data_IF_987427147403
#
_entry.id   IF_987427147403
#
_cell.length_a   1.000
_cell.length_b   1.000
_cell.length_c   1.000
_cell.angle_alpha   90.00
_cell.angle_beta   90.00
_cell.angle_gamma   90.00
#
_symmetry.space_group_name_H-M   'P 1'
#
loop_
_entity.id
_entity.type
_entity.pdbx_description
1 polymer ?
#
# COMPACT_ATOMS: atom_id res chain seq x y z
N UNK A 1 -27.89 7.18 12.96
CA UNK A 1 -27.27 5.73 13.00
C UNK A 1 -26.23 5.87 11.54
N UNK A 2 -24.83 6.42 12.44
CA UNK A 2 -24.15 6.04 11.03
C UNK A 2 -23.63 5.20 10.37
N UNK A 3 -23.84 5.81 9.58
CA UNK A 3 -23.36 4.13 8.11
C UNK A 3 -21.68 4.05 8.12
N UNK A 4 -22.25 2.57 8.56
CA UNK A 4 -20.45 2.29 8.78
C UNK A 4 -19.29 2.31 7.56
N UNK A 5 -18.75 2.64 7.62
CA UNK A 5 -17.46 2.61 6.74
C UNK A 5 -17.41 1.26 5.80
N UNK A 6 -17.22 1.70 4.52
CA UNK A 6 -17.05 0.63 3.98
C UNK A 6 -14.98 -0.02 3.04
N UNK A 7 -14.38 -0.81 3.67
CA UNK A 7 -13.23 -0.49 3.10
C UNK A 7 -13.39 -1.54 1.87
N UNK A 8 -12.53 -1.80 1.15
CA UNK A 8 -12.21 -2.54 -0.20
C UNK A 8 -10.82 -3.42 0.09
N UNK A 9 -11.17 -4.15 0.41
CA UNK A 9 -9.88 -5.30 0.60
C UNK A 9 -8.82 -5.96 -0.85
N UNK A 10 -8.36 -5.05 -1.66
CA UNK A 10 -8.16 -5.74 -3.05
C UNK A 10 -7.07 -6.66 -2.76
N UNK A 11 -7.30 -7.95 -3.64
CA UNK A 11 -5.92 -9.02 -3.49
C UNK A 11 -6.85 -10.38 -3.59
N UNK A 12 -6.00 -11.34 -3.85
CA UNK A 12 -6.25 -12.56 -3.98
C UNK A 12 -6.71 -13.29 -2.25
N UNK A 13 -7.03 -13.23 -1.74
CA UNK A 13 -7.51 -14.10 -0.22
C UNK A 13 -6.65 -15.08 -0.54
N UNK A 14 -6.32 -15.46 0.90
CA UNK A 14 -5.13 -16.68 1.48
C UNK A 14 -4.93 -16.67 2.57
N UNK A 15 -5.30 -17.48 3.37
CA UNK A 15 -5.78 -17.73 4.48
C UNK A 15 -4.12 -18.68 4.85
N UNK A 16 -3.61 -18.63 4.23
CA UNK A 16 -1.71 -19.33 4.51
C UNK A 16 -0.99 -18.21 4.97
N UNK A 17 -1.11 -16.86 4.04
CA UNK A 17 -0.54 -15.46 3.67
C UNK A 17 -0.94 -15.12 5.23
N UNK A 18 0.20 -14.48 5.85
CA UNK A 18 0.38 -13.99 7.14
C UNK A 18 -0.49 -12.99 7.17
N UNK A 19 -0.20 -11.54 6.55
CA UNK A 19 -0.75 -10.59 6.58
C UNK A 19 -2.28 -10.74 6.08
N UNK A 20 -2.66 -11.32 5.56
CA UNK A 20 -3.92 -11.24 5.32
C UNK A 20 -5.48 -12.08 6.24
N UNK A 21 -4.69 -12.71 7.34
CA UNK A 21 -4.86 -12.57 8.34
C UNK A 21 -5.16 -12.05 9.47
N UNK A 22 -3.73 -10.77 9.16
CA UNK A 22 -3.40 -10.08 10.13
C UNK A 22 -4.59 -8.52 10.20
N UNK A 23 -4.90 -7.99 8.55
CA UNK A 23 -5.53 -6.82 8.16
C UNK A 23 -6.72 -7.12 8.78
N UNK A 24 -7.95 -7.86 8.76
CA UNK A 24 -9.15 -7.97 9.64
C UNK A 24 -8.72 -7.11 10.99
N UNK A 25 -7.81 -7.91 11.69
CA UNK A 25 -7.40 -7.46 13.03
C UNK A 25 -6.64 -6.41 13.46
N UNK A 26 -5.98 -6.01 12.75
CA UNK A 26 -5.53 -4.50 11.98
C UNK A 26 -6.58 -3.36 12.12
N UNK A 27 -7.42 -3.44 11.42
CA UNK A 27 -8.61 -2.55 10.87
C UNK A 27 -9.68 -2.62 12.27
N UNK A 28 -10.05 -3.98 12.47
CA UNK A 28 -10.99 -3.97 13.77
C UNK A 28 -10.29 -3.40 15.41
N UNK A 29 -9.14 -3.30 15.77
CA UNK A 29 -8.39 -2.19 16.55
C UNK A 29 -8.02 -0.58 16.27
N UNK A 30 -8.09 -0.92 15.03
CA UNK A 30 -8.12 0.58 14.79
C UNK A 30 -9.59 1.23 14.65
N UNK A 31 -10.09 0.67 14.43
CA UNK A 31 -11.83 0.46 14.14
C UNK A 31 -12.35 1.25 15.64
N UNK A 32 -12.05 0.00 16.64
CA UNK A 32 -11.99 0.42 18.17
C UNK A 32 -11.81 1.36 18.95
N UNK A 33 -10.25 1.97 18.68
CA UNK A 33 -9.67 3.03 19.11
C UNK A 33 -10.59 4.45 18.35
N UNK A 34 -10.86 4.62 17.60
CA UNK A 34 -11.35 5.08 16.65
C UNK A 34 -12.76 5.33 16.63
N UNK A 35 -13.38 4.25 17.66
CA UNK A 35 -14.87 4.36 17.89
C UNK A 35 -15.91 4.75 16.13
N UNK A 36 -15.11 4.28 15.66
CA UNK A 36 -15.83 4.08 13.77
C UNK A 36 -16.73 2.66 13.43
N UNK A 37 -17.65 2.96 13.53
CA UNK A 37 -18.07 1.54 12.51
C UNK A 37 -17.88 1.12 11.20
N UNK A 38 -17.35 0.05 11.20
CA UNK A 38 -16.23 -0.21 9.68
C UNK A 38 -16.58 -1.89 9.43
N UNK A 39 -17.04 -1.88 8.49
CA UNK A 39 -17.08 -2.81 7.35
C UNK A 39 -16.08 -3.23 5.82
N UNK A 40 -15.60 -4.58 6.19
CA UNK A 40 -14.28 -4.56 4.77
C UNK A 40 -14.83 -5.82 4.01
N UNK A 41 -14.42 -5.73 2.62
CA UNK A 41 -15.14 -6.76 1.80
C UNK A 41 -13.89 -7.17 0.94
N UNK A 42 -13.53 -8.55 1.33
CA UNK A 42 -12.39 -8.92 0.03
C UNK A 42 -12.86 -9.07 -1.50
N UNK A 43 -11.94 -8.09 -1.88
CA UNK A 43 -12.30 -8.08 -3.43
C UNK A 43 -11.20 -8.94 -4.39
N UNK A 44 -11.43 -10.16 -5.06
CA UNK A 44 -10.29 -10.34 -5.79
C UNK A 44 -9.95 -10.17 -6.76
N UNK A 45 -9.24 -9.90 -7.12
CA UNK A 45 -8.47 -8.94 -8.49
C UNK A 45 -8.86 -9.65 -9.57
N UNK A 46 -9.23 -10.74 -9.66
CA UNK A 46 -10.34 -11.52 -10.99
C UNK A 46 -11.24 -10.54 -11.23
N UNK A 47 -12.41 -9.94 -10.53
CA UNK A 47 -13.31 -9.71 -10.03
C UNK A 47 -13.60 -8.06 -10.68
N UNK A 48 -12.49 -7.42 -10.45
CA UNK A 48 -12.44 -6.50 -10.85
C UNK A 48 -11.95 -5.93 -11.95
N UNK A 49 -13.16 -5.67 -13.03
CA UNK A 49 -12.96 -5.37 -14.44
C UNK A 49 -12.75 -4.05 -14.66
N UNK A 50 -13.90 -3.33 -13.93
CA UNK A 50 -13.99 -2.29 -13.96
C UNK A 50 -14.37 -0.78 -12.96
N UNK A 51 -14.02 0.34 -12.48
CA UNK A 51 -13.89 1.35 -11.24
C UNK A 51 -16.07 1.00 -10.88
N UNK A 52 -16.61 0.43 -11.76
CA UNK A 52 -17.75 0.58 -11.12
C UNK A 52 -18.02 -0.56 -10.07
N UNK A 53 -17.15 -1.52 -9.88
CA UNK A 53 -16.77 -2.23 -8.68
C UNK A 53 -16.76 -1.46 -7.41
N UNK A 54 -16.03 -0.38 -7.17
CA UNK A 54 -15.26 0.46 -6.72
C UNK A 54 -16.07 1.73 -5.46
N UNK A 55 -17.27 1.97 -6.67
CA UNK A 55 -17.95 3.38 -6.21
C UNK A 55 -18.49 3.51 -4.64
N UNK A 56 -19.07 2.31 -4.25
CA UNK A 56 -19.53 2.25 -2.90
C UNK A 56 -18.74 2.13 -1.64
N UNK A 57 -17.19 1.95 -1.81
CA UNK A 57 -16.37 2.17 -0.95
C UNK A 57 -15.60 3.19 -0.56
N UNK A 58 -15.55 3.27 0.53
CA UNK A 58 -15.09 4.95 1.41
C UNK A 58 -13.77 4.88 1.23
N UNK A 59 -12.94 3.71 1.24
CA UNK A 59 -11.34 3.76 1.00
C UNK A 59 -11.14 2.32 0.43
N UNK A 60 -9.77 2.30 0.06
CA UNK A 60 -9.21 0.97 -0.83
C UNK A 60 -7.59 0.48 0.01
N UNK A 61 -8.35 -0.53 0.43
CA UNK A 61 -6.71 -0.82 0.92
C UNK A 61 -6.30 -2.16 -0.57
N UNK A 62 -4.97 -2.41 -1.19
CA UNK A 62 -4.44 -3.36 -2.04
C UNK A 62 -3.36 -4.19 -1.29
N UNK A 63 -3.97 -5.17 -0.88
CA UNK A 63 -3.34 -5.49 0.26
C UNK A 63 -2.20 -6.39 -0.28
N UNK A 64 -0.93 -7.16 0.62
CA UNK A 64 0.16 -8.31 0.33
C UNK A 64 -0.56 -9.35 -0.63
N UNK A 65 0.83 -10.03 -0.87
CA UNK A 65 0.75 -11.31 -1.69
C UNK A 65 0.72 -11.16 -3.47
N UNK A 66 1.22 -10.27 -4.02
CA UNK A 66 1.17 -10.36 -5.52
C UNK A 66 2.42 -11.43 -5.79
N UNK A 67 2.64 -12.14 -6.79
CA UNK A 67 1.73 -11.65 -8.52
C UNK A 67 0.34 -12.13 -8.26
N UNK A 68 -0.39 -10.72 -8.10
CA UNK A 68 -2.09 -11.03 -8.05
C UNK A 68 -2.24 -11.63 -9.34
N UNK A 69 -3.31 -12.70 -9.25
CA UNK A 69 -4.30 -13.52 -10.06
C UNK A 69 -4.77 -12.14 -11.37
N UNK A 70 -4.93 -11.54 -11.05
CA UNK A 70 -5.26 -10.41 -12.62
C UNK A 70 -4.50 -9.18 -11.60
N UNK A 71 -3.49 -8.79 -12.30
CA UNK A 71 -2.83 -7.58 -11.73
C UNK A 71 -3.57 -5.78 -12.56
N UNK A 72 -4.20 -6.52 -13.77
CA UNK A 72 -5.35 -5.09 -14.29
C UNK A 72 -6.42 -4.88 -13.42
N UNK A 73 -6.87 -5.86 -12.23
CA UNK A 73 -7.75 -5.14 -11.31
C UNK A 73 -7.02 -4.10 -9.90
N UNK A 74 -5.74 -4.83 -9.33
CA UNK A 74 -5.21 -3.84 -8.69
C UNK A 74 -5.18 -2.81 -9.24
N UNK A 75 -4.34 -2.51 -10.64
CA UNK A 75 -3.92 -1.25 -11.24
C UNK A 75 -5.57 -0.63 -11.14
N UNK A 76 -6.98 -1.12 -11.58
CA UNK A 76 -7.75 -0.46 -11.89
C UNK A 76 -8.30 0.20 -10.67
N UNK A 77 -8.26 -0.83 -9.21
CA UNK A 77 -8.33 0.15 -7.84
C UNK A 77 -7.43 1.10 -7.59
N UNK A 78 -6.22 0.94 -7.65
CA UNK A 78 -5.12 2.21 -7.95
C UNK A 78 -5.64 3.23 -8.58
N UNK A 79 -5.27 2.89 -9.55
CA UNK A 79 -6.09 4.38 -10.14
C UNK A 79 -7.27 4.97 -9.55
N UNK A 80 -8.40 4.20 -9.93
CA UNK A 80 -9.71 4.19 -9.29
C UNK A 80 -9.72 5.55 -8.32
N UNK A 81 -8.55 5.28 -6.91
CA UNK A 81 -8.66 5.72 -5.85
C UNK A 81 -7.61 6.95 -6.00
N UNK A 82 -6.97 6.76 -6.49
CA UNK A 82 -6.20 8.04 -6.91
C UNK A 82 -6.82 8.93 -7.65
N UNK A 83 -7.51 8.46 -8.93
CA UNK A 83 -8.04 9.84 -9.60
C UNK A 83 -8.97 10.46 -9.26
N UNK A 84 -10.05 9.24 -8.10
CA UNK A 84 -11.03 10.03 -7.31
C UNK A 84 -11.35 10.49 -5.96
N UNK A 85 -9.66 10.75 -5.45
CA UNK A 85 -9.61 10.96 -4.16
C UNK A 85 -10.23 10.08 -2.84
N UNK A 86 -9.86 8.85 -3.32
CA UNK A 86 -10.64 7.77 -2.29
C UNK A 86 -9.21 7.20 -1.54
N UNK A 87 -9.32 7.63 -0.21
CA UNK A 87 -8.33 6.78 0.74
C UNK A 87 -7.75 5.60 0.55
N UNK A 88 -6.35 5.72 -0.03
CA UNK A 88 -5.16 4.80 -0.43
C UNK A 88 -4.31 3.77 0.80
N UNK A 89 -4.64 2.85 0.69
CA UNK A 89 -3.60 2.15 1.63
C UNK A 89 -2.89 1.09 0.54
N UNK A 90 -1.42 0.90 0.35
CA UNK A 90 -1.31 -0.17 -0.31
C UNK A 90 -0.09 -1.22 0.59
N UNK A 91 0.33 -2.37 0.78
CA UNK A 91 0.91 -2.68 1.41
C UNK A 91 1.77 -4.02 0.44
N UNK A 92 3.33 -4.03 0.32
CA UNK A 92 4.35 -4.65 -0.24
C UNK A 92 3.69 -4.88 -1.22
N UNK A 93 3.53 -5.91 -2.01
CA UNK A 93 2.38 -6.10 -3.37
C UNK A 93 1.74 -5.07 -3.88
N UNK A 94 0.95 -4.14 -2.99
CA UNK A 94 -0.03 -2.83 -3.55
C UNK A 94 1.09 -2.07 -3.65
N UNK A 95 1.89 -1.53 -2.80
CA UNK A 95 3.28 -0.58 -3.05
C UNK A 95 3.50 -0.96 -4.68
N UNK A 96 4.08 -1.77 -4.57
CA UNK A 96 4.61 -2.14 -6.11
C UNK A 96 3.76 -2.08 -6.93
N UNK A 97 2.36 -2.25 -7.14
CA UNK A 97 1.67 -1.93 -7.74
C UNK A 97 1.03 -0.85 -8.07
N UNK A 98 1.34 0.41 -7.04
CA UNK A 98 1.44 2.06 -6.61
C UNK A 98 2.27 2.06 -7.78
N UNK A 99 3.57 1.80 -7.81
CA UNK A 99 4.96 2.14 -8.17
C UNK A 99 4.15 2.32 -9.73
N UNK A 100 3.84 1.11 -10.48
CA UNK A 100 4.00 0.84 -11.48
C UNK A 100 2.81 1.54 -12.37
N UNK A 101 1.56 1.71 -11.18
CA UNK A 101 -0.14 2.51 -11.77
C UNK A 101 0.53 4.00 -11.87
N UNK A 102 1.48 4.52 -11.09
CA UNK A 102 1.29 5.80 -10.96
C UNK A 102 2.89 6.51 -12.02
N UNK A 103 3.57 5.43 -12.84
CA UNK A 103 4.53 5.48 -13.59
C UNK A 103 3.87 5.33 -15.04
N UNK A 104 2.91 4.59 -14.93
CA UNK A 104 1.94 4.29 -16.14
C UNK A 104 1.50 5.31 -16.68
N UNK A 105 0.68 5.95 -15.79
CA UNK A 105 -0.49 6.93 -15.75
C UNK A 105 -0.38 8.13 -15.65
N UNK A 106 0.82 8.65 -15.05
CA UNK A 106 1.26 9.84 -14.06
C UNK A 106 2.51 10.41 -14.87
N UNK A 107 3.16 9.46 -15.53
CA UNK A 107 4.73 9.40 -15.82
C UNK A 107 4.84 9.48 -17.05
N UNK A 108 3.63 8.45 -17.52
CA UNK A 108 3.62 8.31 -19.12
C UNK A 108 4.53 7.47 -19.46
N UNK A 109 4.87 6.36 -18.50
CA UNK A 109 5.90 5.25 -18.41
C UNK A 109 5.14 4.09 -19.41
N UNK A 110 4.27 4.02 -19.83
CA UNK A 110 3.24 3.13 -20.42
C UNK A 110 3.20 1.62 -20.37
N UNK A 111 5.30 1.29 -20.76
CA UNK A 111 5.68 0.26 -20.71
C UNK A 111 6.09 -0.36 -19.12
N UNK A 112 6.11 0.59 -18.25
CA UNK A 112 6.37 -0.20 -16.62
C UNK A 112 6.07 -1.25 -16.71
N UNK A 113 7.31 -2.08 -15.85
CA UNK A 113 7.20 -3.72 -15.84
C UNK A 113 7.82 -4.20 -14.53
N UNK A 114 6.91 -5.35 -14.18
CA UNK A 114 7.52 -5.88 -13.06
C UNK A 114 8.50 -7.14 -13.04
N UNK A 115 9.47 -7.30 -12.69
CA UNK A 115 10.75 -7.90 -12.63
C UNK A 115 10.52 -9.79 -12.27
N UNK A 116 9.45 -9.71 -11.68
CA UNK A 116 8.57 -10.82 -11.06
C UNK A 116 7.95 -11.76 -12.43
N UNK A 117 7.41 -10.93 -12.78
CA UNK A 117 5.96 -11.06 -13.91
C UNK A 117 6.23 -10.82 -15.17
N UNK A 118 7.55 -9.84 -15.26
CA UNK A 118 7.50 -9.32 -16.73
C UNK A 118 8.80 -9.75 -17.34
N UNK A 119 9.23 -9.82 -18.49
CA UNK A 119 10.70 -10.11 -19.24
C UNK A 119 11.08 -9.05 -19.77
N UNK A 120 9.78 -8.19 -20.60
CA UNK A 120 10.09 -6.75 -21.44
C UNK A 120 9.86 -5.64 -20.59
N UNK A 121 9.80 -4.17 -21.31
CA UNK A 121 9.36 -2.89 -20.61
C UNK A 121 10.44 -2.55 -19.80
N UNK A 122 10.07 -1.36 -19.13
CA UNK A 122 11.01 -0.55 -18.20
C UNK A 122 10.46 -1.12 -16.63
N UNK A 123 11.81 -1.86 -16.16
CA UNK A 123 11.45 -2.39 -14.94
C UNK A 123 11.57 -1.61 -13.51
N UNK A 124 10.23 -1.34 -13.06
CA UNK A 124 10.24 0.13 -12.15
C UNK A 124 10.35 -0.81 -10.56
N UNK A 125 9.90 -1.88 -10.59
CA UNK A 125 10.31 -2.72 -9.39
C UNK A 125 10.92 -4.09 -10.26
N UNK A 126 12.45 -4.48 -9.31
CA UNK A 126 12.72 -4.95 -9.15
C UNK A 126 13.49 -6.20 -7.92
N UNK A 127 14.37 -6.95 -8.28
CA UNK A 127 14.43 -7.84 -7.17
C UNK A 127 15.49 -7.19 -6.18
N UNK A 128 15.12 -6.99 -4.95
CA UNK A 128 15.97 -6.94 -4.37
C UNK A 128 17.30 -7.65 -4.14
N UNK A 129 18.58 -6.28 -3.84
CA UNK A 129 19.80 -6.88 -3.70
C UNK A 129 20.03 -7.80 -2.32
N UNK A 130 18.90 -7.54 -1.24
CA UNK A 130 18.78 -8.70 0.11
C UNK A 130 17.15 -8.96 0.13
N UNK A 131 17.23 -10.09 -0.01
CA UNK A 131 15.56 -11.04 0.32
C UNK A 131 15.15 -10.31 1.78
N UNK A 132 13.96 -9.56 1.85
CA UNK A 132 13.40 -9.29 3.17
C UNK A 132 12.47 -10.39 3.57
N UNK A 133 12.37 -10.95 3.09
CA UNK A 133 11.21 -11.87 4.01
C UNK A 133 11.97 -12.34 5.32
N UNK A 134 11.01 -12.37 6.22
CA UNK A 134 10.65 -12.39 7.40
C UNK A 134 11.80 -11.65 8.28
N UNK A 135 12.27 -10.39 7.52
CA UNK A 135 13.07 -9.48 8.03
C UNK A 135 12.14 -8.02 8.66
N UNK A 136 13.03 -7.79 9.95
CA UNK A 136 12.57 -6.47 10.16
C UNK A 136 13.53 -5.45 10.24
N UNK A 137 13.95 -4.15 9.77
CA UNK A 137 14.75 -3.04 9.55
C UNK A 137 14.15 -1.93 10.19
N UNK A 138 15.25 -1.17 10.41
CA UNK A 138 15.33 0.36 10.74
C UNK A 138 14.21 1.22 9.34
N UNK A 139 13.43 1.96 9.24
CA UNK A 139 13.13 2.93 8.47
C UNK A 139 13.19 4.21 9.05
N UNK A 140 14.23 5.05 7.95
CA UNK A 140 14.07 6.70 8.22
C UNK A 140 12.82 6.81 7.71
N UNK A 141 12.25 7.92 7.66
CA UNK A 141 11.04 8.58 7.74
C UNK A 141 11.23 10.26 6.98
N UNK A 142 10.69 10.66 6.15
CA UNK A 142 10.77 11.96 6.35
C UNK A 142 9.40 12.58 7.10
N UNK A 143 10.50 13.53 7.76
CA UNK A 143 9.99 14.68 8.82
C UNK A 143 8.74 15.34 8.23
N UNK A 144 7.56 15.85 9.03
CA UNK A 144 6.06 16.14 8.83
C UNK A 144 5.05 15.17 7.80
N UNK A 145 5.66 14.04 6.92
CA UNK A 145 5.05 13.07 6.00
C UNK A 145 3.75 12.76 7.11
N UNK A 146 2.86 12.44 6.51
CA UNK A 146 1.57 11.99 6.91
C UNK A 146 1.78 10.27 7.56
N UNK A 147 2.89 9.13 7.03
CA UNK A 147 2.99 8.11 7.43
C UNK A 147 4.19 8.74 9.08
N UNK A 148 5.30 10.08 8.80
CA UNK A 148 5.51 10.15 10.38
C UNK A 148 4.51 11.01 11.37
N UNK A 149 3.83 11.48 10.40
CA UNK A 149 2.81 11.73 11.82
C UNK A 149 1.92 10.62 12.37
N UNK A 150 1.38 9.55 11.77
CA UNK A 150 0.90 8.40 11.81
C UNK A 150 1.47 7.79 13.06
N UNK A 151 3.26 7.75 13.07
CA UNK A 151 3.76 6.77 13.84
C UNK A 151 4.32 7.52 14.62
N UNK A 152 4.14 8.93 15.00
CA UNK A 152 4.75 10.15 15.71
C UNK A 152 6.18 9.44 16.16
N UNK A 153 6.74 9.53 15.11
CA UNK A 153 8.57 9.32 15.14
C UNK A 153 9.24 9.56 14.00
N UNK A 154 10.58 9.57 13.21
CA UNK A 154 10.88 9.80 12.04
C UNK A 154 11.69 8.50 12.42
N UNK A 155 11.87 7.76 13.02
CA UNK A 155 12.90 6.00 13.01
C UNK A 155 11.44 5.47 13.03
N UNK A 156 11.46 4.34 12.59
CA UNK A 156 10.67 3.09 12.68
C UNK A 156 11.53 1.81 12.34
N UNK A 157 10.78 0.76 13.20
CA UNK A 157 11.35 -1.31 12.99
C UNK A 157 9.81 -1.39 11.93
N UNK A 158 9.81 -2.18 11.20
CA UNK A 158 8.92 -2.81 10.63
C UNK A 158 9.38 -4.06 9.66
N UNK A 159 8.19 -5.05 9.88
CA UNK A 159 8.31 -6.32 9.01
C UNK A 159 8.11 -6.28 7.88
N UNK A 160 9.26 -7.39 7.05
CA UNK A 160 8.39 -7.02 5.48
C UNK A 160 8.45 -8.70 5.03
N UNK A 161 7.82 -8.80 4.26
CA UNK A 161 7.63 -9.90 3.49
C UNK A 161 7.62 -9.82 1.96
N UNK A 162 8.93 -9.47 1.12
CA UNK A 162 8.29 -9.02 -0.13
C UNK A 162 10.02 -9.46 -0.48
N UNK A 163 10.22 -9.71 -1.71
CA UNK A 163 11.59 -9.82 -2.72
C UNK A 163 12.33 -9.11 -3.93
N UNK A 164 11.19 -7.86 -3.94
CA UNK A 164 11.18 -7.22 -5.08
C UNK A 164 10.54 -5.45 -4.30
N UNK A 165 11.45 -4.48 -4.63
CA UNK A 165 11.39 -3.39 -4.13
C UNK A 165 11.45 -2.54 -5.93
N UNK A 166 11.60 -1.03 -5.38
CA UNK A 166 11.82 0.02 -6.64
C UNK A 166 12.90 -0.40 -6.82
N UNK A 167 13.16 -0.43 -8.75
CA UNK A 167 14.59 -0.15 -8.92
C UNK A 167 15.58 0.34 -9.26
N UNK A 168 16.78 1.00 -9.12
CA UNK A 168 17.45 1.63 -8.77
C UNK A 168 17.33 3.02 -9.81
N UNK A 169 17.36 2.32 -11.26
CA UNK A 169 17.16 3.11 -12.22
C UNK A 169 15.68 4.03 -12.31
N UNK A 170 14.92 3.67 -11.61
CA UNK A 170 14.00 3.97 -11.10
C UNK A 170 14.04 4.99 -10.22
N UNK A 171 14.63 4.69 -9.39
CA UNK A 171 14.17 5.33 -7.71
C UNK A 171 14.38 6.89 -8.10
N UNK A 172 15.23 7.41 -9.14
CA UNK A 172 15.89 8.85 -9.16
C UNK A 172 14.73 9.59 -10.04
N UNK A 173 13.64 9.13 -10.72
CA UNK A 173 12.68 9.18 -11.62
C UNK A 173 11.44 9.96 -10.28
N UNK A 174 11.48 9.36 -9.21
CA UNK A 174 10.01 9.39 -8.08
C UNK A 174 10.73 10.92 -7.16
N UNK A 175 12.17 11.30 -7.40
CA UNK A 175 12.63 12.63 -7.03
C UNK A 175 11.91 13.79 -7.15
N UNK A 176 11.41 13.48 -8.64
CA UNK A 176 10.26 15.12 -8.99
C UNK A 176 9.25 15.13 -9.11
N UNK A 177 8.33 14.10 -8.71
CA UNK A 177 6.44 14.10 -8.86
C UNK A 177 5.90 13.99 -7.16
N UNK A 178 4.45 14.49 -7.76
CA UNK A 178 3.86 14.56 -6.76
C UNK A 178 3.57 13.28 -6.06
N UNK A 179 4.25 11.97 -6.45
CA UNK A 179 4.38 10.75 -5.60
C UNK A 179 5.81 10.85 -4.86
N UNK A 180 5.95 11.00 -3.67
CA UNK A 180 6.78 11.87 -2.79
C UNK A 180 7.24 10.62 -2.25
N UNK A 181 8.60 10.00 -2.07
CA UNK A 181 9.17 9.26 -1.44
C UNK A 181 9.08 10.08 0.31
N UNK A 182 9.29 8.98 1.15
CA UNK A 182 8.75 9.75 2.70
C UNK A 182 9.50 8.19 3.13
N UNK A 183 9.53 7.08 3.19
CA UNK A 183 10.92 6.80 3.93
C UNK A 183 11.62 5.46 3.16
N UNK A 184 13.51 5.28 4.05
CA UNK A 184 14.47 4.76 3.25
C UNK A 184 14.73 3.85 4.37
N UNK A 185 15.39 2.87 3.92
CA UNK A 185 16.24 2.05 4.98
C UNK A 185 17.65 2.58 5.07
N UNK A 186 18.53 2.24 5.67
CA UNK A 186 19.38 2.59 5.85
C UNK A 186 20.68 2.30 5.18
N UNK A 187 20.44 1.96 3.85
CA UNK A 187 21.38 1.75 2.85
C UNK A 187 20.41 2.88 1.61
N UNK A 188 19.55 4.07 1.98
CA UNK A 188 18.76 4.30 1.11
C UNK A 188 17.72 3.81 -0.14
N UNK A 189 17.80 2.57 0.03
CA UNK A 189 16.40 2.30 -0.55
C UNK A 189 14.93 2.42 -0.07
N UNK A 190 14.28 2.95 -1.13
CA UNK A 190 12.75 3.03 -0.58
C UNK A 190 12.03 2.04 -0.17
N UNK A 191 11.35 2.35 0.85
CA UNK A 191 10.28 2.08 1.52
C UNK A 191 8.94 2.27 1.99
N UNK A 192 8.91 3.72 1.12
CA UNK A 192 7.55 4.00 1.83
C UNK A 192 7.23 5.00 0.83
N UNK A 193 6.41 6.02 0.00
CA UNK A 193 5.92 7.16 -0.71
C UNK A 193 4.49 7.31 0.12
N UNK A 194 4.21 8.53 -0.40
CA UNK A 194 3.12 9.29 -0.61
C UNK A 194 2.55 10.17 -1.82
N UNK A 195 1.59 10.26 -1.87
CA UNK A 195 0.86 11.08 -2.97
C UNK A 195 0.43 12.78 -2.25
N UNK A 196 1.13 13.59 -2.37
CA UNK A 196 1.21 14.47 -1.70
C UNK A 196 -0.42 15.46 -1.76
N UNK A 197 -0.92 15.71 -3.41
CA UNK A 197 -1.84 16.35 -3.47
C UNK A 197 -3.52 15.44 -3.41
N UNK A 198 -3.20 14.06 -2.61
CA UNK A 198 -4.01 13.17 -2.36
C UNK A 198 -4.44 13.32 -1.06
N UNK A 199 -5.86 13.21 -0.28
CA UNK A 199 -6.04 13.22 1.10
C UNK A 199 -5.38 12.28 2.11
N UNK A 200 -5.44 11.11 1.21
CA UNK A 200 -5.12 10.19 2.00
C UNK A 200 -4.31 8.54 1.35
N UNK A 201 -3.08 8.92 0.42
CA UNK A 201 -2.41 7.84 -0.60
C UNK A 201 -1.10 7.53 -0.06
N UNK A 202 -0.86 6.24 0.46
CA UNK A 202 0.18 6.16 1.04
C UNK A 202 0.29 4.48 0.48
N UNK A 203 1.49 4.38 0.63
CA UNK A 203 1.97 2.80 0.14
C UNK A 203 3.22 2.30 0.62
N UNK A 204 3.60 1.29 1.14
CA UNK A 204 4.43 0.79 2.03
C UNK A 204 5.07 -0.27 1.62
N UNK A 205 6.36 -0.75 1.30
CA UNK A 205 7.07 -2.05 1.01
C UNK A 205 6.63 -2.96 2.47
N UNK A 206 6.83 -2.56 3.70
CA UNK A 206 7.00 -2.97 4.84
C UNK A 206 5.42 -3.15 4.80
N UNK A 207 4.91 -4.31 5.78
CA UNK A 207 3.81 -4.98 6.02
C UNK A 207 3.32 -4.92 7.81
N UNK A 208 2.95 -3.53 8.37
CA UNK A 208 2.89 -2.95 9.69
C UNK A 208 1.84 -3.43 10.25
N UNK A 209 0.92 -3.83 9.02
CA UNK A 209 -0.43 -4.87 9.79
C UNK A 209 -0.62 -6.00 10.44
N UNK A 210 0.97 -6.50 10.47
CA UNK A 210 0.96 -8.27 10.58
C UNK A 210 1.13 -7.73 12.66
N UNK A 211 1.67 -6.59 13.03
CA UNK A 211 1.77 -6.20 14.52
C UNK A 211 0.17 -6.52 15.23
N UNK A 212 -0.85 -6.71 13.98
CA UNK A 212 -2.08 -6.88 15.10
C UNK A 212 -2.25 -8.43 15.44
N UNK A 213 -1.55 -9.43 14.58
CA UNK A 213 -1.58 -10.24 15.25
C UNK A 213 -0.83 -10.61 16.92
N UNK A 214 0.27 -9.51 17.35
CA UNK A 214 0.98 -9.77 18.49
C UNK A 214 0.01 -8.84 19.38
N UNK A 215 -1.26 -8.08 18.74
CA UNK A 215 -2.09 -7.42 19.99
C UNK A 215 -0.87 -5.42 19.86
N UNK A 216 -0.23 -5.24 18.81
CA UNK A 216 0.20 -4.23 18.83
C UNK A 216 -0.69 -3.28 17.10
N UNK A 217 -0.40 -2.31 17.93
CA UNK A 217 -1.07 -1.01 16.56
C UNK A 217 -0.87 -0.82 15.76
N UNK A 218 -1.50 -0.91 14.62
CA UNK A 218 -1.03 -0.56 13.16
C UNK A 218 -1.38 0.94 12.97
N UNK A 219 -0.12 1.90 13.01
CA UNK A 219 -0.77 3.27 13.13
C UNK A 219 -1.34 3.95 11.75
N UNK A 220 -0.36 3.14 10.40
CA UNK A 220 -1.05 3.29 8.94
C UNK A 220 -2.50 3.07 8.91
N UNK A 221 -2.75 2.19 9.62
CA UNK A 221 -4.46 1.47 9.65
C UNK A 221 -5.47 2.25 9.88
N UNK A 222 -5.14 2.77 10.97
CA UNK A 222 -5.75 3.71 11.95
C UNK A 222 -5.60 5.59 11.72
N UNK A 223 -4.65 5.76 10.74
CA UNK A 223 -4.77 6.81 9.93
C UNK A 223 -5.20 7.10 8.68
N UNK A 224 -5.77 5.35 7.97
CA UNK A 224 -6.44 5.40 6.29
C UNK A 224 -7.47 5.16 7.16
N UNK A 225 -8.24 4.57 8.12
CA UNK A 225 -9.83 4.67 8.91
C UNK A 225 -10.08 6.02 9.27
N UNK A 226 -9.13 6.86 9.76
CA UNK A 226 -9.48 8.17 9.79
C UNK A 226 -9.96 9.22 8.67
N UNK A 227 -9.12 9.41 7.97
CA UNK A 227 -8.63 9.48 6.45
C UNK A 227 -10.06 8.95 5.91
N UNK A 228 -10.61 8.12 6.08
CA UNK A 228 -12.13 7.49 5.40
C UNK A 228 -12.95 8.15 5.83
N UNK A 229 -13.18 8.46 7.34
CA UNK A 229 -14.25 8.89 7.84
C UNK A 229 -14.65 10.30 8.09
N UNK A 230 -13.52 11.21 7.27
CA UNK A 230 -13.68 12.80 7.11
C UNK A 230 -14.46 13.32 6.04
#
# INVERSE_FOLDING_TARGET
MNTPLRIALVGDYNPDVIAHKAIPLAIDDAAAVLELPVRYDWLATRDIHHADALVDYDAIWVVPASPYENAEGAFTAIRYARENSVPFLGTCGGFQHAIIEYARNVMGWQDAAHAETDTEGRMVIAPLSCSLVEKSDTIELRAHTLIARAYGRDHIEEGYHCNYGIADSFARELEQGELRVTGWDEEGEIRAVELVTHPFFVATLFQHERHALEGRPAPLVQAFLHAASQ
#
